data_IF_415673755989
#
_entry.id   IF_415673755989
#
_cell.length_a   1.000
_cell.length_b   1.000
_cell.length_c   1.000
_cell.angle_alpha   90.00
_cell.angle_beta   90.00
_cell.angle_gamma   90.00
#
_symmetry.space_group_name_H-M   'P 1'
#
loop_
_entity.id
_entity.type
_entity.pdbx_description
1 polymer ?
#
# COMPACT_ATOMS: atom_id res chain seq x y z
N UNK A 1 25.37 2.43 -11.55
CA UNK A 1 24.20 2.83 -10.52
C UNK A 1 22.92 4.11 -11.33
N UNK A 2 23.94 4.78 -11.47
CA UNK A 2 22.41 6.03 -12.59
C UNK A 2 21.74 5.61 -13.44
N UNK A 3 22.26 4.58 -14.24
CA UNK A 3 21.47 3.84 -15.28
C UNK A 3 20.45 3.02 -15.11
N UNK A 4 20.38 2.34 -13.42
CA UNK A 4 19.79 1.58 -13.49
C UNK A 4 18.51 2.43 -12.59
N UNK A 5 18.94 3.48 -11.94
CA UNK A 5 18.26 4.42 -11.60
C UNK A 5 17.07 5.27 -12.63
N UNK A 6 17.57 5.39 -13.57
CA UNK A 6 17.08 6.11 -14.55
C UNK A 6 16.27 4.55 -15.56
N UNK A 7 16.21 3.74 -15.36
CA UNK A 7 15.40 2.48 -15.59
C UNK A 7 14.08 2.38 -14.24
N UNK A 8 14.60 2.47 -13.13
CA UNK A 8 13.44 2.35 -12.17
C UNK A 8 12.58 3.43 -12.27
N UNK A 9 13.23 4.65 -12.42
CA UNK A 9 12.09 6.00 -13.24
C UNK A 9 11.04 5.94 -13.87
N UNK A 10 11.70 5.35 -15.10
CA UNK A 10 10.75 4.79 -16.41
C UNK A 10 9.79 3.89 -15.85
N UNK A 11 10.23 2.67 -15.21
CA UNK A 11 9.35 1.81 -14.59
C UNK A 11 8.28 2.43 -13.27
N UNK A 12 8.95 3.56 -12.93
CA UNK A 12 7.48 4.26 -12.33
C UNK A 12 6.89 4.88 -12.61
N UNK A 13 7.59 5.73 -13.33
CA UNK A 13 6.37 6.98 -13.90
C UNK A 13 6.60 7.10 -14.99
N UNK A 14 6.93 6.17 -16.30
CA UNK A 14 6.95 6.09 -17.65
C UNK A 14 8.17 7.11 -18.12
N UNK A 15 9.05 7.46 -17.16
CA UNK A 15 10.24 8.39 -17.70
C UNK A 15 9.64 9.82 -17.31
N UNK A 16 9.18 10.23 -16.65
CA UNK A 16 8.83 11.44 -16.03
C UNK A 16 9.63 11.67 -14.89
N UNK A 17 10.52 12.33 -15.02
CA UNK A 17 11.58 12.96 -13.87
C UNK A 17 11.00 13.93 -13.15
N UNK A 18 10.20 14.85 -13.21
CA UNK A 18 9.63 15.72 -12.35
C UNK A 18 8.44 15.06 -11.39
N UNK A 19 7.73 14.02 -11.95
CA UNK A 19 7.07 12.93 -10.85
C UNK A 19 7.56 12.32 -10.43
N UNK A 20 9.04 11.77 -10.40
CA UNK A 20 9.56 11.21 -9.68
C UNK A 20 10.41 12.14 -9.08
N UNK A 21 10.99 13.18 -9.02
CA UNK A 21 11.70 13.95 -8.02
C UNK A 21 10.59 14.29 -6.77
N UNK A 22 9.21 14.90 -7.28
CA UNK A 22 8.20 14.97 -6.23
C UNK A 22 7.90 13.45 -5.11
N UNK A 23 7.92 12.57 -5.94
CA UNK A 23 7.59 11.37 -5.29
C UNK A 23 8.59 11.71 -4.20
N UNK A 24 10.06 11.45 -4.56
CA UNK A 24 10.89 11.34 -3.70
C UNK A 24 11.43 12.90 -2.82
N UNK A 25 10.19 13.43 -2.47
CA UNK A 25 10.45 15.30 -2.15
C UNK A 25 12.23 15.75 -2.53
N UNK A 26 12.31 15.04 -3.44
CA UNK A 26 13.56 16.00 -3.73
C UNK A 26 13.43 17.22 -5.45
N UNK A 27 14.06 17.84 -5.34
CA UNK A 27 14.27 19.00 -6.55
C UNK A 27 14.34 18.24 -8.02
N UNK A 28 13.46 18.34 -8.71
CA UNK A 28 14.32 18.35 -10.33
C UNK A 28 15.99 18.52 -10.57
N UNK A 29 16.15 19.41 -10.56
CA UNK A 29 17.22 19.84 -10.68
C UNK A 29 18.52 18.64 -9.39
N UNK A 30 18.11 18.32 -8.28
CA UNK A 30 19.17 17.45 -7.62
C UNK A 30 18.65 16.02 -8.33
N UNK A 31 18.11 15.94 -8.82
CA UNK A 31 17.70 14.38 -9.86
C UNK A 31 18.09 14.50 -10.98
N UNK A 32 17.80 15.31 -11.77
CA UNK A 32 19.09 15.70 -12.63
C UNK A 32 20.54 15.55 -12.87
N UNK A 33 20.95 15.97 -11.49
CA UNK A 33 22.18 16.23 -11.32
C UNK A 33 22.76 14.79 -11.23
N UNK A 34 22.05 14.04 -9.96
CA UNK A 34 22.29 12.36 -9.78
C UNK A 34 22.29 11.57 -10.77
N UNK A 35 21.20 11.78 -11.79
CA UNK A 35 21.20 11.45 -13.25
C UNK A 35 22.46 11.23 -13.76
N UNK A 36 22.99 12.33 -14.02
CA UNK A 36 24.25 12.49 -14.62
C UNK A 36 25.36 12.09 -14.27
N UNK A 37 25.99 12.11 -12.80
CA UNK A 37 26.88 11.94 -11.66
C UNK A 37 27.11 9.97 -12.33
N UNK A 38 28.15 10.05 -12.47
CA UNK A 38 28.59 8.28 -12.41
C UNK A 38 28.34 7.72 -10.89
N UNK A 39 28.37 8.20 -9.78
CA UNK A 39 28.11 7.22 -8.65
C UNK A 39 26.51 8.58 -7.93
N UNK A 40 25.82 7.43 -6.81
CA UNK A 40 24.97 7.75 -6.30
C UNK A 40 25.41 8.45 -4.46
N UNK A 41 25.25 9.18 -3.67
CA UNK A 41 25.70 8.89 -2.21
C UNK A 41 24.95 7.84 -1.80
N UNK A 42 25.40 7.29 -0.59
CA UNK A 42 24.53 6.90 0.26
C UNK A 42 22.76 7.30 0.55
N UNK A 43 23.12 8.72 1.27
CA UNK A 43 21.52 8.64 1.47
C UNK A 43 20.29 8.86 0.18
N UNK A 44 20.76 9.34 -0.87
CA UNK A 44 19.69 9.01 -2.32
C UNK A 44 19.58 7.37 -2.22
N UNK A 45 20.19 6.51 -2.33
CA UNK A 45 20.08 5.43 -2.26
C UNK A 45 19.37 4.76 -0.83
N UNK A 46 19.72 5.13 -0.17
CA UNK A 46 18.51 4.89 1.73
C UNK A 46 17.18 5.13 1.35
N UNK A 47 17.14 6.88 0.94
CA UNK A 47 15.82 7.49 0.66
C UNK A 47 15.12 6.80 -0.23
N UNK A 48 15.76 5.67 -1.42
CA UNK A 48 14.76 5.23 -2.59
C UNK A 48 14.56 3.92 -1.95
N UNK A 49 15.32 3.03 -0.78
CA UNK A 49 15.02 1.91 -0.65
C UNK A 49 14.06 1.96 0.28
N UNK A 50 13.73 2.96 0.93
CA UNK A 50 13.05 3.18 2.06
C UNK A 50 11.51 3.36 1.52
N UNK A 51 11.39 4.17 0.99
CA UNK A 51 10.53 4.70 -0.35
C UNK A 51 9.88 3.64 -0.83
N UNK A 52 10.85 2.77 -1.97
CA UNK A 52 10.67 1.60 -2.33
C UNK A 52 10.73 0.40 -2.48
N UNK A 53 10.13 -0.12 -1.31
CA UNK A 53 10.16 -1.96 -0.91
C UNK A 53 10.64 -2.71 -1.52
N UNK A 54 9.74 -2.50 -2.64
CA UNK A 54 9.90 -3.63 -3.90
C UNK A 54 10.94 -3.34 -4.77
N UNK A 55 12.07 -2.32 -4.46
CA UNK A 55 13.36 -1.94 -5.28
C UNK A 55 14.31 -3.18 -4.57
N UNK A 56 14.97 -3.81 -6.01
CA UNK A 56 16.23 -4.51 -4.86
C UNK A 56 16.96 -3.80 -4.77
N UNK A 57 18.12 -3.56 -3.81
CA UNK A 57 19.18 -3.37 -3.30
C UNK A 57 20.40 -3.72 -4.42
N UNK A 58 20.84 -4.90 -3.95
CA UNK A 58 21.39 -5.02 -4.80
C UNK A 58 21.32 -5.12 -6.41
N UNK A 59 20.28 -4.85 -6.75
CA UNK A 59 20.13 -4.56 -8.32
C UNK A 59 20.42 -3.28 -8.72
N UNK A 60 20.39 -2.32 -7.41
CA UNK A 60 20.35 -1.03 -7.40
C UNK A 60 22.14 -0.86 -7.56
N UNK A 61 22.63 -1.63 -6.57
CA UNK A 61 24.10 -1.26 -6.48
C UNK A 61 24.91 -1.81 -7.28
N UNK A 62 24.70 -2.56 -7.09
CA UNK A 62 25.60 -3.93 -8.30
C UNK A 62 25.06 -4.21 -9.11
N UNK A 63 24.06 -4.54 -9.61
CA UNK A 63 23.38 -4.57 -10.70
C UNK A 63 23.54 -6.16 -11.05
N UNK A 64 23.15 -6.88 -9.37
CA UNK A 64 22.63 -8.12 -9.55
C UNK A 64 21.24 -8.48 -9.64
N UNK A 65 20.84 -9.50 -10.13
CA UNK A 65 19.28 -9.99 -9.96
C UNK A 65 18.71 -9.34 -10.97
N UNK A 66 17.74 -8.76 -10.45
CA UNK A 66 15.74 -8.24 -10.75
C UNK A 66 15.97 -6.57 -10.51
N UNK A 67 15.44 -5.98 -11.35
CA UNK A 67 14.66 -4.64 -10.25
C UNK A 67 14.27 -4.66 -9.72
N UNK A 68 12.96 -5.10 -9.21
CA UNK A 68 11.82 -5.06 -8.60
C UNK A 68 11.98 -6.92 -7.80
N UNK A 69 11.72 -6.58 -6.45
CA UNK A 69 11.82 -7.85 -5.52
C UNK A 69 9.70 -8.10 -5.50
N UNK A 70 9.94 -8.87 -6.63
CA UNK A 70 8.43 -9.26 -6.67
C UNK A 70 7.83 -9.87 -5.24
N UNK A 71 8.84 -10.53 -4.09
CA UNK A 71 8.11 -10.68 -3.04
C UNK A 71 7.58 -9.81 -2.44
N UNK A 72 8.19 -8.83 -2.40
CA UNK A 72 7.92 -7.49 -1.16
C UNK A 72 6.88 -6.87 -1.89
N UNK A 73 6.63 -7.18 -3.49
CA UNK A 73 5.56 -6.57 -3.89
C UNK A 73 4.23 -6.83 -3.86
N UNK A 74 4.50 -8.44 -3.62
CA UNK A 74 3.41 -9.30 -3.15
C UNK A 74 2.32 -9.04 -1.85
N UNK A 75 3.83 -9.02 -1.17
CA UNK A 75 3.87 -8.89 0.61
C UNK A 75 3.08 -7.34 0.81
N UNK A 76 2.98 -6.10 0.27
CA UNK A 76 2.78 -5.29 0.22
C UNK A 76 1.17 -4.54 -0.82
N UNK A 77 0.84 -5.67 -1.67
CA UNK A 77 -0.57 -5.98 -1.85
C UNK A 77 -1.21 -6.37 -1.14
N UNK A 78 -0.51 -7.42 -0.65
CA UNK A 78 -1.63 -8.27 0.50
C UNK A 78 -1.64 -7.45 1.99
N UNK A 79 -0.72 -7.03 2.28
CA UNK A 79 -0.99 -6.22 2.96
C UNK A 79 -1.95 -4.84 3.67
N UNK A 80 -2.38 -4.78 1.98
CA UNK A 80 -3.07 -3.39 1.96
C UNK A 80 -4.78 -3.93 1.52
N UNK A 81 -4.42 -4.91 0.94
CA UNK A 81 -6.23 -5.89 0.53
C UNK A 81 -7.07 -5.47 1.62
N UNK A 82 -6.68 -5.38 3.00
CA UNK A 82 -7.92 -5.28 4.05
C UNK A 82 -7.89 -4.28 4.05
N UNK A 83 -7.61 -3.01 3.53
CA UNK A 83 -8.78 -1.74 3.17
C UNK A 83 -9.47 -1.99 1.81
N UNK A 84 -9.75 -2.90 1.38
CA UNK A 84 -10.34 -2.78 -0.04
C UNK A 84 -11.99 -2.19 0.13
N UNK A 85 -12.29 -2.51 1.28
CA UNK A 85 -14.01 -2.34 1.50
C UNK A 85 -13.85 -0.88 1.94
N UNK A 86 -12.98 -0.12 1.95
CA UNK A 86 -13.05 1.53 2.36
C UNK A 86 -12.80 1.81 1.26
N UNK A 87 -11.72 1.73 0.23
CA UNK A 87 -10.68 2.11 -0.88
C UNK A 87 -12.05 2.50 -1.83
N UNK A 88 -11.82 3.66 -2.32
CA UNK A 88 -12.97 3.80 -4.06
C UNK A 88 -11.97 3.41 -5.17
N UNK A 89 -12.83 3.18 -6.28
CA UNK A 89 -12.78 2.54 -6.92
C UNK A 89 -11.08 3.01 -7.76
N UNK A 90 -10.79 3.94 -7.98
CA UNK A 90 -8.86 4.56 -8.56
C UNK A 90 -8.31 3.67 -7.96
N UNK A 91 -8.28 3.84 -6.52
CA UNK A 91 -7.49 2.65 -5.95
C UNK A 91 -7.68 1.50 -5.73
N UNK A 92 -8.55 0.59 -5.39
CA UNK A 92 -8.77 -0.67 -6.09
C UNK A 92 -8.21 -1.04 -7.34
N UNK A 93 -8.71 -0.40 -8.37
CA UNK A 93 -8.15 0.10 -9.60
C UNK A 93 -6.34 -0.50 -9.85
N UNK A 94 -6.10 0.68 -9.00
CA UNK A 94 -4.63 1.09 -8.91
C UNK A 94 -4.10 -0.08 -8.06
N UNK A 95 -4.44 -0.57 -6.65
CA UNK A 95 -3.90 -1.98 -6.15
C UNK A 95 -3.49 -3.30 -7.22
N UNK A 96 -4.62 -3.53 -7.88
CA UNK A 96 -5.37 -4.43 -8.57
C UNK A 96 -4.09 -4.41 -9.83
N UNK A 97 -3.63 -3.46 -10.03
CA UNK A 97 -2.68 -3.02 -10.87
C UNK A 97 -1.25 -3.27 -10.14
N UNK A 98 -1.20 -3.73 -9.50
CA UNK A 98 0.10 -3.72 -8.28
C UNK A 98 0.69 -3.09 -7.82
N UNK A 99 0.13 -1.58 -7.65
CA UNK A 99 0.49 -0.85 -7.02
C UNK A 99 0.44 -0.36 -5.53
N UNK A 100 1.64 -0.05 -5.00
CA UNK A 100 1.87 -0.12 -3.18
C UNK A 100 1.79 0.98 -2.73
N UNK A 101 2.42 1.99 -3.27
CA UNK A 101 2.56 3.10 -3.48
C UNK A 101 2.03 4.30 -3.00
N UNK A 102 0.64 3.99 -1.95
CA UNK A 102 -0.11 5.44 -1.64
C UNK A 102 0.53 5.86 -0.18
N UNK A 103 0.23 7.10 -0.58
CA UNK A 103 0.82 7.97 0.69
C UNK A 103 0.17 7.80 2.32
N UNK A 104 0.91 8.12 3.06
CA UNK A 104 0.59 7.77 4.67
C UNK A 104 -1.02 8.34 4.89
N UNK A 105 -0.92 9.58 4.59
CA UNK A 105 -2.04 9.76 4.52
C UNK A 105 -3.50 9.57 4.30
N UNK A 106 -3.26 9.18 3.10
CA UNK A 106 -4.03 7.82 2.30
C UNK A 106 -4.72 6.60 3.09
N UNK A 107 -3.67 5.75 3.56
CA UNK A 107 -3.48 4.83 4.37
C UNK A 107 -3.98 5.23 6.22
N UNK A 108 -4.12 6.15 6.33
CA UNK A 108 -4.25 6.30 7.75
C UNK A 108 -5.37 6.62 7.44
N UNK A 109 -6.23 7.50 5.95
CA UNK A 109 -7.79 7.87 6.57
C UNK A 109 -8.42 6.23 5.88
N UNK A 110 -7.77 4.80 5.15
CA UNK A 110 -8.35 3.62 5.11
C UNK A 110 -8.53 3.03 6.61
N UNK A 111 -7.23 3.47 7.38
CA UNK A 111 -7.71 2.79 8.76
C UNK A 111 -8.43 3.35 9.69
N UNK A 112 -8.90 4.24 9.50
CA UNK A 112 -10.00 5.82 10.80
C UNK A 112 -11.34 4.70 9.81
N UNK A 113 -11.11 4.61 8.61
CA UNK A 113 -12.84 4.01 8.09
C UNK A 113 -12.90 2.98 8.35
N UNK A 114 -11.69 1.85 8.08
CA UNK A 114 -11.97 0.63 7.96
C UNK A 114 -12.92 -0.15 9.54
N UNK A 115 -11.74 0.61 10.65
CA UNK A 115 -12.00 0.37 11.94
C UNK A 115 -13.64 1.21 12.49
N UNK A 116 -13.85 2.02 11.45
CA UNK A 116 -15.36 2.76 12.01
C UNK A 116 -16.53 1.92 11.65
N UNK A 117 -16.40 1.05 10.03
CA UNK A 117 -16.83 0.29 8.86
C UNK A 117 -16.98 -0.94 10.03
N UNK A 118 -16.04 -1.70 10.72
CA UNK A 118 -16.47 -3.07 11.29
C UNK A 118 -16.48 -2.60 13.08
N UNK A 119 -16.27 -1.45 13.61
CA UNK A 119 -17.54 -1.11 14.65
C UNK A 119 -18.82 -1.13 14.26
N UNK A 120 -19.37 -0.64 13.07
CA UNK A 120 -20.75 -0.59 13.01
C UNK A 120 -21.06 -1.85 12.96
N UNK A 121 -20.40 -2.77 11.86
CA UNK A 121 -20.75 -4.27 11.38
C UNK A 121 -20.87 -4.80 12.85
N UNK A 122 -19.97 -4.89 13.82
CA UNK A 122 -20.11 -5.14 15.37
C UNK A 122 -21.49 -5.08 15.87
N UNK A 123 -21.42 -3.91 15.86
CA UNK A 123 -23.03 -3.49 16.28
C UNK A 123 -24.04 -3.83 16.50
N UNK A 124 -24.38 -3.90 14.54
CA UNK A 124 -25.18 -4.66 13.77
C UNK A 124 -25.41 -6.27 14.00
N UNK A 125 -24.23 -6.94 14.02
CA UNK A 125 -24.22 -8.50 14.45
C UNK A 125 -24.67 -8.38 15.92
N UNK A 126 -23.95 -7.97 16.99
CA UNK A 126 -24.52 -7.62 18.60
C UNK A 126 -25.87 -7.63 18.59
N UNK A 127 -26.37 -6.78 18.29
CA UNK A 127 -27.82 -6.50 17.92
C UNK A 127 -28.72 -7.42 17.33
N UNK A 128 -28.48 -7.85 16.13
CA UNK A 128 -28.96 -9.28 15.28
C UNK A 128 -28.81 -10.89 16.19
N UNK A 129 -27.80 -10.47 17.01
CA UNK A 129 -27.76 -11.89 18.12
C UNK A 129 -28.38 -11.79 19.31
N UNK A 130 -28.61 -10.98 19.73
CA UNK A 130 -29.12 -10.28 20.99
C UNK A 130 -31.26 -10.51 20.69
N UNK A 131 -31.43 -10.11 19.64
CA UNK A 131 -32.59 -9.98 19.17
C UNK A 131 -32.71 -11.65 19.25
N UNK A 132 -32.00 -12.39 18.56
CA UNK A 132 -32.23 -13.79 18.44
C UNK A 132 -32.45 -14.32 19.39
N UNK A 133 -31.25 -14.25 20.20
CA UNK A 133 -31.23 -14.92 21.83
C UNK A 133 -32.57 -14.51 22.68
N UNK A 134 -33.12 -13.71 22.29
CA UNK A 134 -34.49 -13.84 23.31
C UNK A 134 -35.49 -14.64 23.22
N UNK A 135 -36.18 -15.23 24.33
CA UNK A 135 -37.07 -15.96 24.26
C UNK A 135 -38.39 -15.39 23.48
N UNK A 136 -38.32 -16.18 22.93
CA UNK A 136 -39.98 -15.40 21.66
C UNK A 136 -40.99 -15.81 23.08
N UNK A 137 -41.17 -14.24 23.24
CA UNK A 137 -42.20 -14.37 24.31
C UNK A 137 -41.91 -15.41 25.69
N UNK A 138 -41.12 -16.03 25.35
CA UNK A 138 -41.14 -16.48 26.30
C UNK A 138 -40.96 -17.38 26.09
N UNK A 139 -41.69 -18.40 25.86
CA UNK A 139 -42.03 -18.91 25.32
C UNK A 139 -41.31 -19.54 24.37
N UNK A 140 -41.36 -20.21 24.90
CA UNK A 140 -41.28 -20.48 24.35
C UNK A 140 -40.50 -21.22 24.63
N UNK A 141 -39.93 -21.19 24.69
CA UNK A 141 -39.88 -22.16 25.00
C UNK A 141 -39.15 -22.73 24.75
N UNK A 142 -39.69 -22.86 25.06
CA UNK A 142 -39.44 -23.43 25.32
C UNK A 142 -39.51 -24.17 24.80
N UNK A 143 -39.03 -24.29 24.89
CA UNK A 143 -39.84 -24.94 24.54
C UNK A 143 -38.99 -24.90 23.44
N UNK A 144 -38.65 -25.09 24.15
CA UNK A 144 -38.81 -25.46 23.65
C UNK A 144 -37.73 -25.71 23.86
N UNK A 145 -37.93 -26.18 23.45
CA UNK A 145 -37.45 -26.36 23.16
C UNK A 145 -37.39 -26.81 22.74
N UNK A 146 -37.46 -26.17 22.79
CA UNK A 146 -37.62 -26.85 21.92
C UNK A 146 -37.69 -27.00 21.56
#
# INVERSE_FOLDING_TARGET
MNKRLAQFIDYKTGGNQKEFALLMGWSPQYLHKMLKGDSMGIQPVVSLLQKFPELDARWLILGDGAMIDVRSRILGMLTLEKYIPVMNREEIDALSAGRTDFDDDTIEGWKVRLEQKESEMRQRFDTAYMRQSQPAGESGFLAKNS
#
